data_IF_333454329911
#
_entry.id   IF_333454329911
#
_cell.length_a   1.000
_cell.length_b   1.000
_cell.length_c   1.000
_cell.angle_alpha   90.00
_cell.angle_beta   90.00
_cell.angle_gamma   90.00
#
_symmetry.space_group_name_H-M   'P 1'
#
loop_
_entity.id
_entity.type
_entity.pdbx_description
1 polymer ?
#
# COMPACT_ATOMS: atom_id res chain seq x y z
N UNK A 1 8.47 -21.10 18.88
CA UNK A 1 7.53 -20.63 17.75
C UNK A 1 7.99 -19.22 18.22
N UNK A 2 8.83 -18.65 17.78
CA UNK A 2 8.44 -16.75 16.98
C UNK A 2 7.62 -16.51 16.24
N UNK A 3 6.81 -15.93 16.81
CA UNK A 3 5.87 -15.41 15.90
C UNK A 3 6.20 -13.82 16.05
N UNK A 4 7.32 -12.94 15.10
CA UNK A 4 7.03 -11.60 15.38
C UNK A 4 5.55 -10.84 15.21
N UNK A 5 5.03 -9.78 15.80
CA UNK A 5 4.17 -9.46 16.00
C UNK A 5 3.35 -9.08 14.51
N UNK A 6 4.62 -8.86 13.40
CA UNK A 6 4.22 -8.45 11.61
C UNK A 6 3.46 -10.08 11.43
N UNK A 7 3.95 -11.28 11.81
CA UNK A 7 3.34 -12.72 11.24
C UNK A 7 1.74 -12.76 11.63
N UNK A 8 1.73 -12.34 12.78
CA UNK A 8 0.30 -12.18 13.11
C UNK A 8 -0.77 -11.81 12.54
N UNK A 9 -0.21 -10.50 12.04
CA UNK A 9 -1.20 -9.54 11.74
C UNK A 9 -1.70 -10.03 10.14
N UNK A 10 -0.92 -11.27 9.51
CA UNK A 10 -1.25 -12.28 8.38
C UNK A 10 -1.95 -13.46 8.35
N UNK A 11 -1.66 -14.03 9.92
CA UNK A 11 -2.39 -15.17 10.48
C UNK A 11 -4.04 -15.12 10.34
N UNK A 12 -4.34 -14.21 9.69
CA UNK A 12 -6.14 -13.74 10.30
C UNK A 12 -7.11 -14.29 9.08
N UNK A 13 -6.53 -15.17 8.02
CA UNK A 13 -7.63 -15.34 6.84
C UNK A 13 -6.49 -16.88 6.39
N UNK A 14 -7.65 -18.21 6.80
CA UNK A 14 -7.29 -19.41 6.45
C UNK A 14 -8.30 -19.77 5.70
N UNK A 15 -7.67 -20.14 4.29
CA UNK A 15 -8.36 -20.75 3.29
C UNK A 15 -8.58 -22.20 3.47
N UNK A 16 -9.54 -22.83 3.67
CA UNK A 16 -10.19 -24.11 3.49
C UNK A 16 -10.64 -24.38 2.17
N UNK A 17 -10.22 -25.36 1.56
CA UNK A 17 -11.23 -25.48 -0.01
C UNK A 17 -11.43 -26.70 0.80
N UNK A 18 -12.78 -27.47 0.48
CA UNK A 18 -13.51 -28.39 1.27
C UNK A 18 -14.49 -29.10 0.57
N UNK A 19 -14.39 -30.22 -0.16
CA UNK A 19 -16.19 -30.73 -0.87
C UNK A 19 -16.94 -31.03 0.12
N UNK A 20 -18.21 -30.66 -0.53
CA UNK A 20 -19.34 -30.24 0.48
C UNK A 20 -20.76 -30.74 -0.47
N UNK A 21 -21.65 -30.97 0.43
CA UNK A 21 -22.94 -30.82 -0.46
C UNK A 21 -23.59 -29.49 -0.86
N UNK A 22 -23.77 -29.60 -1.78
CA UNK A 22 -24.07 -28.21 -2.48
C UNK A 22 -26.04 -28.12 -2.54
N UNK A 23 -25.92 -27.24 -1.14
CA UNK A 23 -27.09 -26.82 -0.39
C UNK A 23 -27.07 -25.38 0.35
N UNK A 24 -28.69 -25.13 -0.18
CA UNK A 24 -28.61 -23.80 0.58
C UNK A 24 -27.76 -23.49 2.44
N UNK A 25 -27.43 -22.34 2.14
CA UNK A 25 -26.76 -22.31 4.60
C UNK A 25 -27.17 -21.22 4.02
N UNK A 26 -28.06 -20.65 5.02
CA UNK A 26 -28.57 -19.50 5.89
C UNK A 26 -28.94 -19.17 4.64
N UNK A 27 -29.88 -19.66 3.28
CA UNK A 27 -30.33 -19.16 1.92
C UNK A 27 -29.32 -18.70 1.28
N UNK A 28 -28.13 -18.90 1.31
CA UNK A 28 -27.25 -19.10 0.35
C UNK A 28 -26.06 -20.14 0.32
N UNK A 29 -25.18 -20.09 -0.96
CA UNK A 29 -23.99 -21.02 -1.34
C UNK A 29 -23.45 -20.05 -2.25
N UNK A 30 -21.67 -19.63 -1.94
CA UNK A 30 -20.76 -20.05 -2.58
C UNK A 30 -20.04 -21.08 -3.25
N UNK A 31 -19.99 -21.24 -4.24
CA UNK A 31 -19.74 -22.55 -4.69
C UNK A 31 -18.42 -22.38 -6.03
N UNK A 32 -17.04 -23.67 -6.22
CA UNK A 32 -16.49 -24.01 -7.32
C UNK A 32 -16.13 -25.22 -7.66
N UNK A 33 -15.70 -25.80 -8.55
CA UNK A 33 -15.39 -26.98 -8.79
C UNK A 33 -14.26 -27.23 -9.75
N UNK A 34 -13.54 -27.64 -9.24
CA UNK A 34 -12.05 -28.14 -9.97
C UNK A 34 -11.95 -28.68 -11.43
N UNK A 35 -12.72 -29.74 -11.56
CA UNK A 35 -13.10 -30.38 -12.43
C UNK A 35 -14.11 -29.75 -13.84
N UNK A 36 -14.50 -28.27 -13.34
CA UNK A 36 -14.81 -27.61 -14.36
C UNK A 36 -13.76 -26.65 -14.98
N UNK A 37 -12.38 -26.75 -14.82
CA UNK A 37 -11.64 -25.90 -15.59
C UNK A 37 -10.91 -27.01 -16.48
N UNK A 38 -11.47 -28.13 -17.05
CA UNK A 38 -11.31 -29.05 -17.99
C UNK A 38 -12.32 -29.48 -18.59
N UNK A 39 -13.83 -29.57 -17.94
CA UNK A 39 -15.00 -30.28 -19.23
C UNK A 39 -16.09 -29.02 -18.14
N UNK A 40 -17.19 -28.97 -19.31
CA UNK A 40 -18.46 -28.47 -18.29
C UNK A 40 -18.81 -29.21 -17.32
N UNK A 41 -19.91 -28.73 -15.99
CA UNK A 41 -20.45 -29.48 -15.33
C UNK A 41 -21.53 -29.49 -15.08
N UNK A 42 -22.36 -30.37 -14.91
CA UNK A 42 -24.15 -29.86 -14.43
C UNK A 42 -23.71 -29.86 -13.20
N UNK A 43 -24.39 -28.44 -12.20
CA UNK A 43 -24.35 -28.56 -11.08
C UNK A 43 -26.31 -28.40 -10.67
N UNK A 44 -26.54 -29.18 -9.77
CA UNK A 44 -27.54 -29.54 -9.03
C UNK A 44 -27.77 -28.74 -7.71
N UNK A 45 -28.32 -27.91 -7.10
CA UNK A 45 -28.44 -27.59 -6.13
C UNK A 45 -29.23 -27.60 -5.15
N UNK A 46 -29.66 -28.51 -3.69
CA UNK A 46 -30.54 -28.02 -3.32
C UNK A 46 -31.23 -26.55 -2.78
N UNK A 47 -32.22 -26.01 -2.92
CA UNK A 47 -32.90 -25.22 -2.98
C UNK A 47 -34.19 -25.37 -1.92
N UNK A 48 -34.18 -26.39 -1.25
CA UNK A 48 -35.72 -26.60 -0.53
C UNK A 48 -35.82 -25.80 0.58
N UNK A 49 -36.68 -25.25 0.44
CA UNK A 49 -37.69 -24.15 1.25
C UNK A 49 -37.73 -22.25 0.70
N UNK A 50 -36.68 -22.34 -0.50
CA UNK A 50 -36.24 -20.68 -0.78
C UNK A 50 -37.46 -20.55 -1.96
N UNK A 51 -38.00 -19.26 -1.94
CA UNK A 51 -39.25 -18.78 -2.32
C UNK A 51 -38.86 -18.26 -4.24
N UNK A 52 -37.41 -17.70 -3.77
CA UNK A 52 -36.79 -17.13 -5.54
C UNK A 52 -35.35 -17.63 -5.91
N UNK A 53 -35.14 -19.01 -5.66
CA UNK A 53 -33.61 -19.15 -5.89
C UNK A 53 -32.95 -19.11 -7.40
N UNK A 54 -32.30 -17.99 -7.08
CA UNK A 54 -31.30 -18.11 -8.66
C UNK A 54 -29.64 -17.99 -7.98
N UNK A 55 -29.13 -18.12 -9.20
CA UNK A 55 -27.49 -18.38 -9.46
C UNK A 55 -26.85 -17.25 -9.95
N UNK A 56 -25.61 -16.62 -9.60
CA UNK A 56 -24.91 -15.83 -10.58
C UNK A 56 -23.91 -16.64 -10.51
N UNK A 57 -22.94 -16.20 -11.65
CA UNK A 57 -21.77 -16.23 -12.18
C UNK A 57 -21.12 -14.95 -11.57
N UNK A 58 -19.88 -15.00 -9.98
CA UNK A 58 -19.25 -14.40 -9.80
C UNK A 58 -17.89 -14.66 -9.83
N UNK A 59 -17.59 -14.75 -10.87
CA UNK A 59 -15.71 -15.02 -11.27
C UNK A 59 -14.91 -13.76 -11.74
N UNK A 60 -15.94 -12.77 -11.89
CA UNK A 60 -15.68 -11.38 -12.39
C UNK A 60 -16.28 -10.91 -11.21
N UNK A 61 -16.01 -10.51 -10.12
CA UNK A 61 -16.72 -9.47 -8.92
C UNK A 61 -17.19 -8.41 -9.62
N UNK A 62 -16.31 -7.52 -10.49
CA UNK A 62 -17.48 -6.27 -10.54
C UNK A 62 -18.34 -6.73 -12.15
N UNK A 63 -18.25 -7.39 -12.42
CA UNK A 63 -19.76 -8.26 -13.37
C UNK A 63 -20.16 -9.38 -13.20
N UNK A 64 -21.12 -9.46 -12.46
CA UNK A 64 -21.52 -10.68 -12.13
C UNK A 64 -22.89 -11.03 -12.81
N UNK A 65 -22.85 -12.02 -13.61
CA UNK A 65 -23.78 -12.84 -14.37
C UNK A 65 -24.87 -13.64 -13.87
N UNK A 66 -25.90 -13.25 -14.05
CA UNK A 66 -26.99 -14.02 -13.93
C UNK A 66 -27.07 -15.38 -14.87
N UNK A 67 -27.26 -16.78 -14.04
CA UNK A 67 -27.46 -17.84 -14.91
C UNK A 67 -28.61 -18.38 -15.01
N UNK A 68 -29.25 -18.77 -16.20
CA UNK A 68 -29.99 -19.55 -16.33
C UNK A 68 -30.07 -20.78 -15.60
N UNK A 69 -30.75 -20.89 -14.41
CA UNK A 69 -31.02 -22.41 -13.99
C UNK A 69 -32.88 -22.93 -14.22
N UNK A 70 -32.84 -23.84 -14.12
CA UNK A 70 -34.26 -24.78 -14.05
C UNK A 70 -34.29 -25.09 -12.46
N UNK A 71 -35.60 -24.84 -12.13
CA UNK A 71 -35.99 -25.14 -10.42
C UNK A 71 -37.10 -26.26 -11.26
N UNK A 72 -36.41 -27.59 -10.28
CA UNK A 72 -37.52 -28.78 -10.22
C UNK A 72 -37.54 -29.65 -9.27
N UNK A 73 -38.64 -29.62 -8.13
CA UNK A 73 -38.45 -30.70 -7.28
C UNK A 73 -37.27 -30.14 -5.77
N UNK A 74 -37.55 -28.77 -5.87
CA UNK A 74 -36.85 -28.03 -4.49
C UNK A 74 -35.10 -28.11 -5.49
N UNK A 75 -35.11 -28.39 -6.52
CA UNK A 75 -33.48 -27.99 -7.05
C UNK A 75 -33.32 -27.25 -8.02
N UNK A 76 -32.24 -26.41 -7.74
CA UNK A 76 -31.51 -25.49 -8.81
C UNK A 76 -30.54 -25.86 -9.81
N UNK A 77 -31.27 -26.24 -11.43
CA UNK A 77 -30.22 -26.66 -12.07
C UNK A 77 -29.68 -26.57 -13.80
N UNK A 78 -28.34 -26.19 -13.67
CA UNK A 78 -27.55 -25.60 -14.34
C UNK A 78 -26.18 -26.48 -15.10
N UNK A 79 -26.08 -26.25 -16.27
CA UNK A 79 -24.90 -26.80 -16.82
C UNK A 79 -23.75 -25.47 -17.23
N UNK A 80 -22.37 -25.42 -16.66
CA UNK A 80 -21.70 -23.94 -16.75
C UNK A 80 -21.45 -24.15 -18.21
N UNK A 81 -21.51 -22.52 -18.55
CA UNK A 81 -21.30 -22.12 -19.84
C UNK A 81 -19.92 -22.89 -20.95
N UNK A 82 -19.14 -22.60 -20.02
CA UNK A 82 -18.11 -22.99 -20.89
C UNK A 82 -16.95 -23.81 -19.37
N UNK A 83 -15.90 -24.90 -20.14
CA UNK A 83 -14.77 -25.78 -19.94
C UNK A 83 -14.15 -24.69 -19.03
N UNK A 84 -14.26 -24.17 -17.98
CA UNK A 84 -13.48 -22.96 -17.07
C UNK A 84 -13.70 -23.75 -15.99
N UNK A 85 -12.84 -23.02 -14.85
CA UNK A 85 -12.78 -22.75 -13.61
C UNK A 85 -13.63 -21.46 -13.01
N UNK A 86 -15.13 -21.29 -12.53
CA UNK A 86 -15.91 -20.40 -12.69
C UNK A 86 -16.21 -20.49 -11.15
N UNK A 87 -16.43 -19.38 -10.48
CA UNK A 87 -16.91 -18.99 -8.99
C UNK A 87 -18.92 -18.90 -9.43
N UNK A 88 -19.46 -19.06 -8.57
CA UNK A 88 -20.62 -19.33 -8.50
C UNK A 88 -21.41 -18.66 -6.91
N UNK A 89 -22.59 -17.89 -6.87
CA UNK A 89 -23.24 -17.65 -6.11
C UNK A 89 -24.73 -18.32 -6.16
N UNK A 90 -25.21 -19.24 -5.30
CA UNK A 90 -26.67 -19.59 -5.56
C UNK A 90 -27.21 -18.62 -4.61
N UNK A 91 -28.16 -17.90 -4.71
CA UNK A 91 -28.60 -17.56 -2.84
C UNK A 91 -30.67 -17.23 -3.46
N UNK A 92 -31.40 -17.17 -2.64
CA UNK A 92 -32.72 -16.93 -2.45
C UNK A 92 -32.95 -14.90 -2.70
N UNK A 93 -33.22 -14.75 -3.87
CA UNK A 93 -33.59 -13.37 -3.89
C UNK A 93 -34.66 -12.77 -2.94
N UNK A 94 -35.89 -13.17 -2.63
CA UNK A 94 -36.41 -13.35 -1.13
C UNK A 94 -36.00 -13.19 -0.38
N UNK A 95 -34.69 -13.52 0.44
CA UNK A 95 -34.36 -13.21 1.94
C UNK A 95 -34.06 -11.97 1.71
N UNK A 96 -33.87 -11.94 3.25
CA UNK A 96 -33.20 -10.43 3.92
C UNK A 96 -31.71 -10.59 3.39
N UNK A 97 -31.19 -9.36 2.97
CA UNK A 97 -30.19 -9.06 2.45
C UNK A 97 -29.40 -8.10 3.94
N UNK A 98 -28.27 -8.23 3.88
CA UNK A 98 -27.22 -7.19 4.59
C UNK A 98 -27.22 -5.42 3.79
N UNK A 99 -27.67 -5.03 4.46
CA UNK A 99 -28.13 -3.22 3.84
C UNK A 99 -26.28 -2.59 3.95
N UNK A 100 -25.94 -1.90 4.05
CA UNK A 100 -24.87 -0.92 3.77
C UNK A 100 -24.96 -0.02 4.55
N UNK A 101 -23.90 0.59 5.75
CA UNK A 101 -24.59 1.56 6.89
C UNK A 101 -23.88 2.61 5.73
N UNK A 102 -25.34 3.69 5.82
CA UNK A 102 -24.46 5.23 5.43
C UNK A 102 -23.76 5.68 6.23
N UNK A 103 -22.30 5.95 6.05
CA UNK A 103 -21.44 6.65 6.38
C UNK A 103 -21.53 8.68 6.60
N UNK A 104 -22.00 8.78 5.09
CA UNK A 104 -21.90 10.25 4.76
C UNK A 104 -21.78 10.65 3.50
N UNK A 105 -22.11 11.82 2.93
CA UNK A 105 -21.82 12.53 1.64
C UNK A 105 -20.08 12.63 1.64
N UNK A 106 -19.97 12.16 0.26
CA UNK A 106 -18.03 12.45 0.18
C UNK A 106 -18.33 14.05 -0.76
N UNK A 107 -17.46 14.92 -0.35
CA UNK A 107 -17.37 16.40 -1.45
C UNK A 107 -16.83 15.58 -3.01
N UNK A 108 -17.31 16.43 -3.63
CA UNK A 108 -16.77 16.23 -4.98
C UNK A 108 -15.50 16.78 -5.49
N UNK A 109 -14.54 15.68 -6.01
CA UNK A 109 -13.40 15.72 -6.37
C UNK A 109 -12.83 15.12 -7.80
N UNK A 110 -11.71 15.59 -7.95
CA UNK A 110 -11.40 15.34 -9.49
C UNK A 110 -9.61 15.17 -9.54
N UNK A 111 -9.01 14.08 -8.93
CA UNK A 111 -7.09 14.18 -9.07
C UNK A 111 -7.14 13.27 -10.33
N UNK A 112 -7.73 13.15 -10.85
CA UNK A 112 -7.54 12.94 -12.72
C UNK A 112 -7.62 14.19 -13.61
N UNK A 113 -8.39 15.37 -13.15
CA UNK A 113 -7.43 16.49 -13.48
C UNK A 113 -6.66 17.08 -13.20
N UNK A 114 -5.91 17.43 -12.26
CA UNK A 114 -4.78 17.42 -11.55
C UNK A 114 -3.61 17.96 -12.73
N UNK A 115 -3.26 19.19 -13.10
CA UNK A 115 -1.72 19.53 -13.35
C UNK A 115 -0.48 18.41 -12.84
N UNK A 116 0.03 18.54 -13.71
CA UNK A 116 1.72 17.73 -13.60
C UNK A 116 2.35 18.55 -11.92
N UNK A 117 3.12 17.81 -11.29
CA UNK A 117 3.82 18.27 -10.61
C UNK A 117 5.11 17.78 -10.38
N UNK A 118 6.44 18.53 -10.01
CA UNK A 118 7.63 17.94 -9.73
C UNK A 118 7.86 17.03 -8.28
N UNK A 119 6.89 18.13 -7.34
CA UNK A 119 6.77 17.53 -5.95
C UNK A 119 5.09 17.31 -5.71
N UNK A 120 4.42 15.53 -5.40
CA UNK A 120 3.77 15.16 -4.72
C UNK A 120 3.50 15.14 -3.36
N UNK A 121 3.48 15.90 -2.71
CA UNK A 121 2.77 15.40 -1.31
C UNK A 121 1.55 14.82 -0.64
N UNK A 122 1.40 13.47 -0.06
CA UNK A 122 0.30 13.10 0.37
C UNK A 122 0.59 13.39 1.92
N UNK A 123 -0.77 14.01 2.59
CA UNK A 123 -0.46 14.40 3.97
C UNK A 123 -1.52 13.99 3.75
N UNK A 124 -2.47 13.63 5.40
CA UNK A 124 -3.12 13.93 6.19
C UNK A 124 -3.97 15.07 6.52
N UNK A 125 -5.28 15.57 6.67
CA UNK A 125 -5.86 16.72 7.40
C UNK A 125 -5.09 17.67 8.11
N UNK A 126 -4.33 16.97 9.13
CA UNK A 126 -3.91 16.86 10.25
C UNK A 126 -2.59 17.88 10.03
N UNK A 127 -1.88 17.83 9.08
CA UNK A 127 -0.68 18.12 8.70
C UNK A 127 -0.77 19.07 7.43
N UNK A 128 -1.92 19.38 6.64
CA UNK A 128 -1.89 20.15 5.63
C UNK A 128 -1.20 21.64 5.60
N UNK A 129 -1.42 22.31 6.74
CA UNK A 129 -0.61 23.80 6.70
C UNK A 129 1.28 23.51 6.41
N UNK A 130 1.64 22.42 6.89
CA UNK A 130 2.91 22.56 7.11
C UNK A 130 3.47 21.70 5.95
N UNK A 131 2.34 20.96 5.51
CA UNK A 131 3.11 20.57 3.82
C UNK A 131 2.83 21.19 3.12
N UNK A 132 1.92 22.30 3.01
CA UNK A 132 1.41 23.64 1.87
C UNK A 132 2.75 24.53 1.99
N UNK A 133 3.14 24.66 3.73
CA UNK A 133 4.42 25.35 3.35
C UNK A 133 5.83 25.27 3.42
N UNK A 134 5.40 23.82 3.20
CA UNK A 134 6.73 23.31 2.47
C UNK A 134 7.15 23.35 0.71
N UNK A 135 5.93 23.08 0.63
CA UNK A 135 5.51 22.99 -0.97
C UNK A 135 5.63 25.12 -1.47
N UNK A 136 5.03 25.64 -0.57
CA UNK A 136 5.63 27.05 -1.01
C UNK A 136 7.16 27.09 -0.96
N UNK A 137 7.68 26.59 -0.26
CA UNK A 137 9.79 26.91 0.42
C UNK A 137 10.09 26.59 -0.72
N UNK A 138 9.67 25.55 -1.47
CA UNK A 138 10.23 24.86 -2.75
C UNK A 138 10.28 25.14 -4.06
N UNK A 139 9.12 26.38 -4.26
CA UNK A 139 8.72 26.67 -5.10
C UNK A 139 9.70 28.03 -5.40
N UNK A 140 9.55 28.59 -4.35
CA UNK A 140 10.83 29.85 -4.02
C UNK A 140 11.70 29.19 -3.68
N UNK A 141 12.32 28.19 -3.30
CA UNK A 141 13.61 27.69 -3.10
C UNK A 141 14.63 27.08 -4.40
N UNK A 142 13.95 26.08 -4.68
CA UNK A 142 14.10 25.00 -5.95
C UNK A 142 13.61 25.48 -7.18
N UNK A 143 12.53 26.26 -7.55
CA UNK A 143 11.61 26.35 -8.67
C UNK A 143 11.14 25.18 -9.05
N UNK A 144 10.33 24.17 -7.98
CA UNK A 144 9.60 23.11 -8.13
C UNK A 144 8.25 23.66 -8.24
N UNK A 145 7.44 22.72 -9.05
CA UNK A 145 5.94 22.93 -8.80
C UNK A 145 5.93 21.65 -7.61
N UNK A 146 4.59 22.17 -6.95
CA UNK A 146 3.91 21.37 -6.45
C UNK A 146 2.85 20.64 -6.23
N UNK A 147 2.47 19.42 -5.47
CA UNK A 147 0.59 19.20 -5.38
C UNK A 147 0.68 18.92 -3.68
N UNK A 148 -0.10 18.96 -2.91
CA UNK A 148 -0.82 18.39 -1.79
C UNK A 148 -2.11 17.99 -1.90
N UNK A 149 -1.91 16.92 -1.30
CA UNK A 149 -3.52 15.71 -1.93
C UNK A 149 -3.04 15.00 -0.36
N UNK A 150 -4.91 14.59 -0.57
CA UNK A 150 -5.15 14.22 1.03
C UNK A 150 -5.18 13.13 0.61
N UNK A 151 -4.84 11.40 1.45
CA UNK A 151 -5.14 9.84 0.90
C UNK A 151 -6.60 9.41 0.54
N UNK A 152 -7.47 9.87 2.01
CA UNK A 152 -8.49 9.68 1.29
C UNK A 152 -9.14 10.27 -0.15
N UNK A 153 -8.59 11.39 -0.57
CA UNK A 153 -9.04 11.69 -1.68
C UNK A 153 -7.97 10.59 -2.83
N UNK A 154 -7.30 10.18 -2.42
CA UNK A 154 -6.10 9.41 -3.62
C UNK A 154 -7.28 7.81 -3.37
N UNK A 155 -7.49 7.11 -2.05
CA UNK A 155 -8.25 6.22 -2.31
C UNK A 155 -9.66 6.07 -2.71
N UNK A 156 -10.45 6.86 -3.16
CA UNK A 156 -11.83 7.44 -3.26
C UNK A 156 -11.38 7.23 -4.54
N UNK A 157 -10.92 7.81 -5.25
CA UNK A 157 -10.40 7.37 -7.14
C UNK A 157 -9.55 6.62 -7.22
N UNK A 158 -8.53 6.11 -6.35
CA UNK A 158 -7.56 5.00 -7.29
C UNK A 158 -7.86 3.41 -6.52
N UNK A 159 -8.65 3.44 -5.74
CA UNK A 159 -9.24 2.22 -4.82
C UNK A 159 -10.46 2.23 -4.41
N UNK A 160 -11.41 2.73 -5.10
CA UNK A 160 -12.71 2.53 -4.80
C UNK A 160 -13.32 3.10 -3.32
N UNK A 161 -12.61 4.08 -2.45
CA UNK A 161 -12.60 4.24 -0.83
C UNK A 161 -11.54 3.42 -0.19
N UNK A 162 -11.17 2.27 -0.33
CA UNK A 162 -10.40 1.66 0.79
C UNK A 162 -8.80 2.07 0.74
N UNK A 163 -8.50 2.11 2.19
CA UNK A 163 -7.10 2.44 2.20
C UNK A 163 -6.27 1.08 1.71
N UNK A 164 -5.57 1.82 0.54
CA UNK A 164 -4.42 0.94 -0.25
C UNK A 164 -3.38 1.63 -0.74
N UNK A 165 -1.68 1.01 -0.24
CA UNK A 165 -0.52 1.77 -0.58
C UNK A 165 -0.98 1.40 -2.67
N UNK A 166 -1.18 0.41 -3.03
CA UNK A 166 -1.46 0.42 -4.37
C UNK A 166 -2.37 1.81 -4.95
N UNK A 167 -3.10 2.42 -4.48
CA UNK A 167 -3.75 3.91 -4.59
C UNK A 167 -3.00 4.82 -5.15
N UNK A 168 -1.71 5.20 -3.98
CA UNK A 168 -0.71 6.02 -4.25
C UNK A 168 0.18 5.84 -4.85
N UNK A 169 0.41 4.96 -5.15
CA UNK A 169 1.57 3.76 -6.44
C UNK A 169 0.87 4.18 -8.04
N UNK A 170 -0.54 4.04 -8.05
CA UNK A 170 -1.41 4.20 -9.17
C UNK A 170 -1.56 5.77 -9.42
N UNK A 171 -1.73 6.71 -8.37
CA UNK A 171 -2.26 8.64 -8.23
C UNK A 171 -1.02 8.66 -9.22
N UNK A 172 0.19 8.43 -8.38
CA UNK A 172 1.67 8.42 -8.72
C UNK A 172 1.96 8.33 -10.52
N UNK A 173 1.65 6.89 -10.58
CA UNK A 173 2.00 6.58 -12.03
C UNK A 173 0.74 6.97 -13.28
N UNK A 174 -0.26 7.52 -13.21
CA UNK A 174 -1.03 8.63 -13.31
C UNK A 174 -0.31 9.53 -14.03
N UNK A 175 0.43 10.14 -13.75
CA UNK A 175 1.02 11.07 -13.57
C UNK A 175 2.63 10.95 -14.55
N UNK A 176 3.04 9.77 -14.59
CA UNK A 176 4.18 9.35 -14.70
C UNK A 176 3.85 9.02 -16.01
N UNK A 177 2.52 8.00 -16.78
CA UNK A 177 2.33 7.81 -17.83
C UNK A 177 1.79 9.03 -18.61
N UNK A 178 1.13 9.83 -18.06
CA UNK A 178 1.07 11.36 -18.68
C UNK A 178 2.02 11.96 -19.48
N UNK A 179 3.56 12.02 -18.60
CA UNK A 179 4.32 12.59 -19.22
C UNK A 179 4.98 11.73 -20.82
N UNK A 180 4.01 10.36 -21.01
CA UNK A 180 4.43 10.03 -22.55
C UNK A 180 5.71 9.68 -23.05
N UNK A 181 6.92 9.40 -22.08
CA UNK A 181 7.93 9.15 -22.25
C UNK A 181 8.85 10.38 -21.69
N UNK A 182 8.55 11.64 -21.93
CA UNK A 182 8.85 13.01 -21.65
C UNK A 182 9.44 13.10 -20.49
N UNK A 183 10.45 12.74 -19.82
CA UNK A 183 11.61 12.75 -18.64
C UNK A 183 11.34 14.31 -18.13
N UNK A 184 11.04 15.58 -18.73
CA UNK A 184 10.59 16.93 -18.01
C UNK A 184 9.41 16.85 -17.35
N UNK A 185 8.56 16.11 -18.16
CA UNK A 185 6.80 16.28 -17.21
C UNK A 185 6.57 15.29 -16.85
N UNK A 186 7.84 14.68 -16.33
CA UNK A 186 7.73 13.43 -15.03
C UNK A 186 7.57 13.93 -13.95
N UNK A 187 6.78 13.12 -12.89
CA UNK A 187 6.80 13.82 -11.00
C UNK A 187 8.59 13.22 -10.98
N UNK A 188 8.87 14.12 -10.37
CA UNK A 188 10.37 14.01 -9.54
C UNK A 188 10.78 13.59 -8.65
N UNK A 189 9.49 13.89 -7.19
CA UNK A 189 9.18 13.03 -5.39
C UNK A 189 8.04 13.22 -5.36
N UNK A 190 8.04 12.35 -4.56
CA UNK A 190 7.11 12.20 -3.58
C UNK A 190 7.29 12.17 -2.10
N UNK A 191 6.23 12.97 -1.00
CA UNK A 191 7.29 12.82 -0.07
C UNK A 191 4.99 12.41 0.63
N UNK A 192 5.67 11.22 1.75
CA UNK A 192 4.34 11.02 2.57
C UNK A 192 4.36 11.79 3.76
N UNK A 193 3.82 12.81 4.08
CA UNK A 193 3.94 13.28 5.50
C UNK A 193 2.93 12.80 6.41
N UNK A 194 3.72 12.09 6.99
CA UNK A 194 3.09 11.54 8.23
C UNK A 194 3.81 10.31 8.22
N UNK A 195 3.59 9.59 10.00
CA UNK A 195 3.66 8.66 10.15
C UNK A 195 3.78 7.12 9.09
N UNK A 196 4.35 6.12 9.15
CA UNK A 196 3.95 5.05 8.82
C UNK A 196 3.59 3.45 10.13
N UNK A 197 3.21 2.85 9.69
CA UNK A 197 2.87 1.70 10.53
C UNK A 197 2.93 0.24 9.47
N UNK A 198 3.55 -1.11 10.12
CA UNK A 198 3.48 -2.15 9.61
C UNK A 198 2.02 -2.57 9.88
N UNK A 199 1.34 -2.16 10.68
CA UNK A 199 -0.23 -2.54 11.04
C UNK A 199 -0.88 -1.65 10.75
N UNK A 200 -0.93 -1.39 9.14
CA UNK A 200 -2.03 -0.43 8.56
C UNK A 200 -3.13 -0.80 8.57
N UNK A 201 -3.67 -1.39 9.36
CA UNK A 201 -5.07 -2.00 9.84
C UNK A 201 -5.72 -1.54 11.23
N UNK A 202 -4.06 -1.11 12.03
CA UNK A 202 -4.76 -1.52 13.13
C UNK A 202 -5.66 -2.19 14.37
N UNK A 203 -4.82 -3.45 14.25
CA UNK A 203 -5.29 -4.23 14.68
C UNK A 203 -4.75 -5.54 15.97
N UNK A 204 -3.75 -4.94 16.00
CA UNK A 204 -2.84 -5.01 17.19
C UNK A 204 -2.96 -4.53 18.69
N UNK A 205 -3.32 -4.51 19.59
CA UNK A 205 -3.67 -3.69 20.65
C UNK A 205 -2.87 -2.34 20.91
N UNK A 206 -1.78 -2.35 20.88
CA UNK A 206 -0.70 -1.74 20.57
C UNK A 206 -1.34 -0.58 19.01
N UNK A 207 -1.02 -0.52 18.05
CA UNK A 207 -1.67 0.28 16.99
C UNK A 207 -2.76 1.13 17.50
N UNK A 208 -3.69 -0.47 17.68
CA UNK A 208 -5.18 0.02 18.22
C UNK A 208 -5.38 1.17 19.35
N UNK A 209 -4.55 1.85 20.07
CA UNK A 209 -4.60 2.49 21.23
C UNK A 209 -4.02 3.85 20.48
N UNK A 210 -3.35 3.95 19.61
CA UNK A 210 -3.10 5.41 18.58
C UNK A 210 -4.06 6.05 18.26
N UNK A 211 -4.16 7.46 18.93
CA UNK A 211 -4.91 8.26 18.13
C UNK A 211 -4.08 9.23 17.60
N UNK A 212 -3.66 9.24 16.23
CA UNK A 212 -2.95 9.63 15.24
C UNK A 212 -3.09 9.26 13.95
N UNK A 213 -2.75 10.31 12.89
CA UNK A 213 -3.02 9.72 11.75
C UNK A 213 -1.49 9.25 11.05
N UNK A 214 -2.11 7.89 10.63
CA UNK A 214 -0.65 7.61 9.81
C UNK A 214 -1.18 7.32 8.26
N UNK A 215 0.51 7.50 7.06
CA UNK A 215 -0.06 7.10 5.87
C UNK A 215 0.58 5.89 5.85
N UNK A 216 -0.30 4.89 4.93
CA UNK A 216 0.26 3.46 4.67
C UNK A 216 0.52 2.97 4.52
N UNK A 217 1.83 2.18 4.67
CA UNK A 217 2.93 1.19 3.96
C UNK A 217 2.90 0.65 3.11
N UNK A 218 3.50 0.33 2.50
CA UNK A 218 3.47 -1.34 1.47
C UNK A 218 4.49 -2.24 2.71
N UNK A 219 4.14 -3.19 2.33
CA UNK A 219 4.74 -4.76 3.30
C UNK A 219 4.34 -5.81 2.04
N UNK A 220 6.29 -5.98 2.65
CA UNK A 220 6.42 -7.65 1.90
C UNK A 220 5.17 -8.90 1.83
N UNK A 221 5.16 -9.32 0.72
CA UNK A 221 4.07 -10.84 0.75
C UNK A 221 4.46 -11.88 1.61
N UNK A 222 5.79 -12.15 2.39
CA UNK A 222 6.70 -12.81 3.22
C UNK A 222 5.99 -12.23 4.17
N UNK A 223 5.27 -13.28 4.84
CA UNK A 223 5.04 -13.10 6.41
C UNK A 223 5.69 -14.10 7.59
N UNK A 224 6.55 -15.30 6.75
CA UNK A 224 7.06 -16.31 7.93
C UNK A 224 8.84 -16.00 7.81
N UNK A 225 9.63 -15.79 6.72
CA UNK A 225 10.36 -14.96 6.89
C UNK A 225 11.04 -13.97 7.34
N UNK A 226 11.48 -13.44 8.38
CA UNK A 226 12.25 -12.18 8.93
C UNK A 226 13.02 -11.45 8.15
N UNK A 227 13.22 -11.71 6.83
CA UNK A 227 14.04 -10.88 5.66
C UNK A 227 13.17 -10.65 5.02
N UNK A 228 12.65 -11.28 4.31
CA UNK A 228 11.62 -10.87 3.81
C UNK A 228 10.31 -10.26 4.01
N UNK A 229 10.25 -10.15 5.36
CA UNK A 229 9.01 -9.67 6.05
C UNK A 229 9.12 -8.22 6.31
N UNK A 230 9.36 -7.32 5.58
CA UNK A 230 9.33 -5.82 5.27
C UNK A 230 8.61 -4.50 5.11
N UNK A 231 8.44 -3.49 5.78
CA UNK A 231 7.49 -2.47 5.01
C UNK A 231 8.86 -1.77 3.94
N UNK A 232 8.14 -1.01 3.19
CA UNK A 232 8.99 -0.21 2.36
C UNK A 232 8.08 1.29 2.24
N UNK A 233 8.48 2.26 1.36
CA UNK A 233 7.94 3.09 0.86
C UNK A 233 8.73 3.51 -0.46
N UNK A 234 9.39 2.75 -1.20
CA UNK A 234 10.01 2.32 -2.54
C UNK A 234 8.64 1.75 -3.65
N UNK A 235 7.87 1.03 -2.96
CA UNK A 235 7.05 0.70 -3.51
C UNK A 235 6.20 1.60 -4.49
N UNK A 236 6.15 2.74 -3.69
CA UNK A 236 5.35 4.24 -4.32
C UNK A 236 5.74 4.49 -5.43
N UNK A 237 7.19 3.87 -5.55
CA UNK A 237 8.38 4.97 -6.94
C UNK A 237 8.41 3.58 -7.81
N UNK A 238 8.35 2.59 -8.04
CA UNK A 238 8.21 1.61 -9.12
C UNK A 238 6.79 1.84 -9.83
N UNK A 239 7.32 2.60 -10.85
CA UNK A 239 5.80 3.43 -12.20
C UNK A 239 5.90 2.61 -13.05
N UNK A 240 6.78 1.28 -13.81
CA UNK A 240 6.63 0.60 -15.21
C UNK A 240 5.46 -0.09 -14.83
N UNK A 241 4.99 -0.41 -16.16
CA UNK A 241 3.45 -1.49 -15.91
C UNK A 241 3.74 -2.94 -15.41
N UNK A 242 4.83 -3.61 -15.54
CA UNK A 242 5.89 -4.69 -14.95
C UNK A 242 6.07 -4.95 -13.65
N UNK A 243 5.91 -3.75 -12.90
CA UNK A 243 7.10 -3.34 -11.76
C UNK A 243 5.65 -3.53 -10.72
N UNK A 244 6.50 -3.54 -9.47
CA UNK A 244 5.54 -3.67 -7.97
C UNK A 244 4.75 -4.97 -7.10
N UNK A 245 5.14 -5.97 -8.74
CA UNK A 245 4.85 -7.64 -8.15
C UNK A 245 6.37 -8.27 -7.09
N UNK A 246 7.68 -7.85 -8.23
CA UNK A 246 8.51 -8.14 -7.13
C UNK A 246 9.63 -6.74 -7.00
N UNK A 247 10.10 -6.71 -5.76
CA UNK A 247 10.50 -5.14 -5.58
C UNK A 247 12.07 -5.27 -5.43
N UNK A 248 12.60 -6.94 -5.68
CA UNK A 248 14.36 -7.02 -5.55
C UNK A 248 14.72 -6.39 -7.21
N UNK A 249 13.61 -6.24 -8.31
CA UNK A 249 13.93 -6.16 -9.67
C UNK A 249 13.39 -4.89 -10.15
N UNK A 250 12.74 -4.08 -9.40
CA UNK A 250 11.89 -2.54 -9.19
C UNK A 250 13.12 -1.73 -9.50
N UNK A 251 13.11 -0.77 -10.49
CA UNK A 251 13.92 0.23 -10.49
C UNK A 251 13.67 1.72 -9.95
N UNK A 252 13.39 2.86 -8.79
CA UNK A 252 13.02 4.11 -8.78
C UNK A 252 13.00 4.75 -10.11
N UNK A 253 11.40 5.17 -9.95
CA UNK A 253 11.43 6.41 -11.03
C UNK A 253 11.34 7.92 -10.35
N UNK A 254 10.91 7.49 -9.24
CA UNK A 254 11.35 9.00 -8.77
C UNK A 254 11.58 8.89 -6.97
N UNK A 255 12.24 9.98 -6.90
CA UNK A 255 12.67 10.20 -5.34
C UNK A 255 11.62 10.07 -4.14
N UNK A 256 11.71 9.29 -3.20
CA UNK A 256 10.82 9.62 -1.95
C UNK A 256 10.89 9.17 -1.04
N UNK A 257 10.53 9.87 -0.09
CA UNK A 257 10.82 10.53 1.17
C UNK A 257 9.76 10.59 1.87
N UNK A 258 9.91 10.19 3.33
CA UNK A 258 8.70 10.50 4.16
C UNK A 258 8.99 11.37 5.69
N UNK A 259 8.51 12.23 5.96
CA UNK A 259 8.47 12.77 7.02
C UNK A 259 7.35 11.77 8.51
N UNK A 260 8.04 11.03 9.52
CA UNK A 260 7.10 10.52 10.39
C UNK A 260 7.06 11.64 11.58
N UNK A 261 6.40 11.81 11.02
CA UNK A 261 5.41 12.90 12.07
C UNK A 261 3.95 12.48 12.85
N UNK A 262 3.64 12.66 13.69
CA UNK A 262 2.73 12.64 14.83
C UNK A 262 1.82 13.02 15.19
N UNK A 263 2.39 14.15 15.37
CA UNK A 263 2.03 15.72 16.38
C UNK A 263 1.76 17.16 14.86
N UNK A 264 0.85 18.11 15.19
CA UNK A 264 1.28 19.15 14.42
C UNK A 264 2.41 20.04 14.87
N UNK A 265 3.30 19.56 16.09
CA UNK A 265 3.93 20.11 16.54
C UNK A 265 5.40 19.44 15.78
N UNK A 266 5.68 18.35 16.14
CA UNK A 266 6.50 17.60 15.00
C UNK A 266 6.76 17.90 13.86
N UNK A 267 5.36 18.27 12.95
CA UNK A 267 5.76 18.62 11.64
C UNK A 267 5.74 19.68 11.36
N UNK A 268 5.70 20.64 12.44
CA UNK A 268 6.42 21.98 12.62
C UNK A 268 7.53 22.21 12.42
N UNK A 269 8.04 21.57 13.11
CA UNK A 269 9.82 21.14 13.70
C UNK A 269 10.33 20.84 12.46
N UNK A 270 9.57 19.64 11.84
CA UNK A 270 10.48 18.79 10.86
C UNK A 270 10.79 20.06 9.56
N UNK A 271 9.57 20.94 9.54
CA UNK A 271 9.34 21.84 7.96
C UNK A 271 10.75 22.62 8.40
N UNK A 272 10.62 23.34 9.79
CA UNK A 272 11.57 24.28 10.30
C UNK A 272 12.94 23.53 10.20
N UNK A 273 13.33 22.28 10.47
CA UNK A 273 14.50 21.85 10.55
C UNK A 273 14.78 21.86 9.13
N UNK A 274 13.73 21.18 7.86
CA UNK A 274 14.34 21.35 6.23
C UNK A 274 14.94 22.69 6.06
N UNK A 275 13.99 23.69 6.60
CA UNK A 275 14.12 25.16 5.65
C UNK A 275 15.44 25.95 6.08
N UNK A 276 15.60 25.71 7.58
CA UNK A 276 16.70 26.16 8.33
C UNK A 276 18.17 25.56 7.66
N UNK A 277 17.95 24.18 7.22
CA UNK A 277 18.95 23.36 6.88
C UNK A 277 19.29 23.85 4.66
N UNK A 278 18.49 24.05 4.54
CA UNK A 278 18.34 24.70 3.19
C UNK A 278 18.94 25.93 3.01
N UNK A 279 18.29 26.64 3.53
CA UNK A 279 18.86 28.06 4.01
C UNK A 279 20.31 28.65 4.60
N UNK A 280 20.53 27.62 5.32
CA UNK A 280 21.61 28.02 6.14
C UNK A 280 23.20 28.18 5.23
N UNK A 281 23.05 29.56 5.88
CA UNK A 281 24.43 30.22 5.60
C UNK A 281 26.01 29.72 6.09
N UNK A 282 25.76 29.08 7.49
CA UNK A 282 27.01 28.67 8.09
C UNK A 282 27.72 27.94 7.22
N UNK A 283 29.33 28.50 6.85
CA UNK A 283 30.26 27.41 6.17
C UNK A 283 31.63 26.93 7.12
N UNK A 284 30.88 26.63 7.73
CA UNK A 284 31.88 25.64 8.92
C UNK A 284 32.28 24.59 8.47
N UNK A 285 33.68 23.99 9.50
CA UNK A 285 34.10 22.79 8.51
C UNK A 285 33.23 21.59 8.74
N UNK A 286 32.30 21.36 9.81
CA UNK A 286 31.14 20.45 9.91
C UNK A 286 30.45 19.92 8.77
N UNK A 287 30.22 21.18 7.91
CA UNK A 287 30.02 20.76 6.62
C UNK A 287 30.72 19.57 5.86
N UNK A 288 31.71 19.54 6.16
CA UNK A 288 32.81 18.26 5.18
C UNK A 288 32.76 17.18 5.96
N UNK A 289 32.46 17.19 7.03
CA UNK A 289 32.65 15.90 8.20
C UNK A 289 31.26 14.76 7.38
N UNK A 290 32.30 14.01 7.64
CA UNK A 290 31.43 12.69 6.94
C UNK A 290 31.30 11.41 8.49
N UNK A 291 30.45 11.37 8.53
CA UNK A 291 30.09 10.33 10.11
C UNK A 291 29.84 9.06 9.65
N UNK A 292 30.47 8.05 9.78
CA UNK A 292 29.85 6.79 9.53
C UNK A 292 29.84 5.92 11.00
N UNK A 293 28.80 5.35 11.04
CA UNK A 293 28.27 4.48 12.23
C UNK A 293 27.90 3.27 11.87
N UNK A 294 28.92 2.79 12.61
CA UNK A 294 28.62 1.24 12.45
C UNK A 294 29.11 0.35 13.92
N UNK A 295 27.81 -0.95 14.01
CA UNK A 295 28.20 -1.56 15.22
C UNK A 295 29.29 -2.81 14.88
N UNK A 296 29.60 -3.43 16.26
CA UNK A 296 30.29 -4.85 15.96
C UNK A 296 29.37 -6.32 15.93
N UNK A 297 28.12 -5.88 15.49
CA UNK A 297 27.94 -7.20 14.95
C UNK A 297 27.78 -7.89 13.81
N UNK A 298 27.30 -9.66 13.54
CA UNK A 298 27.65 -10.08 12.38
C UNK A 298 29.15 -9.95 12.42
N UNK A 299 29.97 -10.77 13.63
CA UNK A 299 31.66 -10.67 13.18
C UNK A 299 32.33 -9.52 12.80
N UNK A 300 32.11 -8.06 13.22
CA UNK A 300 32.59 -7.08 12.51
C UNK A 300 32.12 -7.02 11.31
N UNK A 301 31.43 -7.43 10.49
CA UNK A 301 31.15 -7.26 9.18
C UNK A 301 30.81 -5.95 8.73
N UNK A 302 29.94 -5.23 9.54
CA UNK A 302 29.45 -3.89 9.61
C UNK A 302 29.98 -2.81 9.68
N UNK A 303 31.43 -3.04 10.21
CA UNK A 303 32.62 -1.99 10.87
C UNK A 303 33.92 -2.36 9.32
N UNK A 304 33.70 -3.35 9.36
CA UNK A 304 34.53 -3.96 7.90
C UNK A 304 34.42 -2.92 7.12
N UNK A 305 32.53 -2.79 6.82
CA UNK A 305 32.08 -2.29 5.26
C UNK A 305 32.41 -1.02 5.70
N UNK A 306 32.40 -0.30 6.71
CA UNK A 306 32.50 1.39 7.33
C UNK A 306 33.62 1.67 7.18
N UNK A 307 34.66 0.39 7.03
CA UNK A 307 35.82 1.23 6.79
C UNK A 307 36.77 0.87 5.64
N UNK A 308 36.03 0.29 4.88
CA UNK A 308 35.86 0.23 3.05
C UNK A 308 35.85 1.37 3.19
N UNK A 309 34.60 2.01 3.21
CA UNK A 309 34.13 3.42 2.80
C UNK A 309 35.13 4.52 3.01
N UNK A 310 35.07 4.13 4.66
CA UNK A 310 36.46 5.68 5.14
C UNK A 310 37.64 5.22 4.39
N UNK A 311 38.23 4.29 4.03
CA UNK A 311 39.50 4.37 2.94
C UNK A 311 39.02 4.59 1.32
N UNK A 312 38.26 4.51 1.08
CA UNK A 312 37.79 5.17 -0.26
C UNK A 312 37.45 6.88 -0.14
N UNK A 313 37.03 7.19 1.00
CA UNK A 313 36.78 8.80 0.64
C UNK A 313 38.07 9.33 1.17
N UNK A 314 38.74 8.93 1.68
CA UNK A 314 40.34 9.15 2.07
C UNK A 314 40.93 9.48 1.36
N UNK A 315 41.16 8.45 0.24
CA UNK A 315 41.97 8.40 -1.17
C UNK A 315 41.29 9.51 -2.01
N UNK A 316 39.87 9.96 -1.90
CA UNK A 316 39.45 10.50 -2.84
C UNK A 316 39.67 12.07 -2.44
N UNK A 317 39.30 12.65 -1.33
CA UNK A 317 38.99 13.48 -0.44
C UNK A 317 39.91 13.60 0.93
N UNK A 318 40.18 15.46 0.60
CA UNK A 318 41.15 15.62 1.81
C UNK A 318 40.24 16.42 2.94
N UNK A 319 38.75 15.22 3.20
CA UNK A 319 38.32 15.28 4.06
C UNK A 319 38.77 14.34 5.75
N UNK A 320 38.25 14.97 6.71
CA UNK A 320 38.87 14.23 8.19
C UNK A 320 37.47 13.27 8.17
N UNK A 321 37.31 12.29 8.51
CA UNK A 321 36.67 10.76 8.70
C UNK A 321 36.94 10.97 10.49
N UNK A 322 36.28 11.02 11.49
CA UNK A 322 35.90 9.90 12.57
C UNK A 322 34.17 10.15 13.67
N UNK A 323 34.08 8.85 13.48
CA UNK A 323 33.20 8.65 14.78
C UNK A 323 33.26 7.50 14.75
N UNK A 324 34.08 6.48 15.90
CA UNK A 324 33.67 5.48 16.49
C UNK A 324 32.49 5.32 17.47
N UNK A 325 31.60 4.48 17.31
CA UNK A 325 30.96 5.32 18.17
C UNK A 325 30.66 3.05 19.50
N UNK A 326 31.81 3.03 20.40
CA UNK A 326 32.10 1.52 21.20
C UNK A 326 30.45 1.64 21.86
N UNK A 327 29.95 0.32 21.71
CA UNK A 327 28.44 0.64 22.42
C UNK A 327 29.28 -0.37 23.69
N UNK A 328 29.16 0.34 24.61
CA UNK A 328 29.05 0.28 26.26
C UNK A 328 27.68 -0.63 26.71
N UNK A 329 28.45 -1.79 26.80
CA UNK A 329 27.09 -2.93 27.41
C UNK A 329 26.79 -2.42 28.90
N UNK A 330 25.67 -2.43 28.74
CA UNK A 330 24.50 -2.59 30.21
C UNK A 330 24.32 -3.37 30.80
#
# INVERSE_FOLDING_TARGET
ALSSAASDVYKRQILLNMERELRFYDGQVAFRHRSAATRRLRYDIDVSGAVSPQVWDVTVPYAPQSIDAELSGGKLSFVSPQASLREYVAFDAAATFLSPIVVGPVSNQNLHALPRADLVIVSPPLFMDEAKRLGEFHVEHDSLSYLVVQPAHIYNEFSSGTPDATAIRRFMKMFYDRANGDESLRPRYLLLFGDGSYDNRRVTEEWASYDYPFLITFQGDESVDEKDNFVTDDYFGFLHDDEGADLYRATLDIGIGRFPVRTKTEAAAMVDKLIAYATNTDYGYWKNDICLVADDGNSGEHMAQSETLANILETVSYTHLRAHETRRHL
#
